data_IF_679339034336
#
_entry.id   IF_679339034336
#
_cell.length_a   1.000
_cell.length_b   1.000
_cell.length_c   1.000
_cell.angle_alpha   90.00
_cell.angle_beta   90.00
_cell.angle_gamma   90.00
#
_symmetry.space_group_name_H-M   'P 1'
#
loop_
_entity.id
_entity.type
_entity.pdbx_description
1 polymer ?
#
# COMPACT_ATOMS: atom_id res chain seq x y z
N UNK A 1 6.56 -6.54 11.32
CA UNK A 1 6.17 -7.46 12.69
C UNK A 1 7.59 -8.36 12.41
N UNK A 2 8.83 -7.79 13.21
CA UNK A 2 9.78 -9.03 13.70
C UNK A 2 9.89 -10.09 14.24
N UNK A 3 9.35 -11.61 13.48
CA UNK A 3 9.43 -12.70 14.46
C UNK A 3 10.44 -12.74 15.31
N UNK A 4 10.55 -13.16 16.33
CA UNK A 4 11.43 -13.68 17.34
C UNK A 4 13.17 -13.88 16.82
N UNK A 5 13.91 -13.28 16.88
CA UNK A 5 15.82 -13.33 16.46
C UNK A 5 15.94 -14.55 17.10
N UNK A 6 15.58 -15.97 17.47
CA UNK A 6 16.18 -16.82 17.83
C UNK A 6 17.02 -17.45 16.59
N UNK A 7 18.39 -16.84 16.55
CA UNK A 7 19.59 -16.77 15.52
C UNK A 7 19.57 -18.46 14.91
N UNK A 8 19.39 -19.55 15.90
CA UNK A 8 19.63 -20.85 15.85
C UNK A 8 18.45 -21.43 14.92
N UNK A 9 17.50 -20.88 14.85
CA UNK A 9 16.39 -21.90 14.25
C UNK A 9 16.13 -21.48 12.64
N UNK A 10 16.68 -21.91 12.14
CA UNK A 10 16.70 -22.21 10.39
C UNK A 10 15.37 -21.44 9.54
N UNK A 11 14.32 -22.20 10.44
CA UNK A 11 12.97 -21.91 10.18
C UNK A 11 12.33 -21.08 10.19
N UNK A 12 12.65 -20.25 11.32
CA UNK A 12 12.50 -19.10 11.70
C UNK A 12 13.00 -17.90 10.77
N UNK A 13 14.45 -18.41 10.48
CA UNK A 13 15.00 -17.33 9.18
C UNK A 13 14.22 -17.22 8.11
N UNK A 14 14.07 -18.51 7.60
CA UNK A 14 13.38 -18.54 6.58
C UNK A 14 12.46 -18.16 6.01
N UNK A 15 11.27 -18.43 7.19
CA UNK A 15 10.07 -17.38 7.48
C UNK A 15 10.10 -15.96 8.08
N UNK A 16 10.86 -15.40 8.25
CA UNK A 16 11.52 -14.08 8.51
C UNK A 16 11.90 -13.81 7.19
N UNK A 17 12.50 -14.03 5.95
CA UNK A 17 12.96 -13.86 4.53
C UNK A 17 11.74 -13.66 3.73
N UNK A 18 10.82 -14.51 3.83
CA UNK A 18 9.59 -14.30 2.93
C UNK A 18 9.06 -13.07 3.69
N UNK A 19 8.48 -12.83 4.88
CA UNK A 19 7.75 -11.87 5.61
C UNK A 19 8.65 -10.73 5.15
N UNK A 20 10.04 -10.63 5.24
CA UNK A 20 10.58 -9.29 4.25
C UNK A 20 10.39 -8.67 2.96
N UNK A 21 10.10 -10.07 1.98
CA UNK A 21 9.77 -9.80 0.49
C UNK A 21 8.29 -9.51 0.33
N UNK A 22 7.95 -10.25 1.16
CA UNK A 22 5.99 -9.66 1.44
C UNK A 22 6.04 -7.73 1.66
N UNK A 23 6.81 -7.55 2.97
CA UNK A 23 6.33 -6.43 2.88
C UNK A 23 7.13 -5.57 2.25
N UNK A 24 8.21 -5.98 1.35
CA UNK A 24 8.75 -5.25 0.46
C UNK A 24 8.24 -5.04 -0.83
N UNK A 25 7.41 -6.14 -1.04
CA UNK A 25 6.29 -5.71 -2.13
C UNK A 25 4.92 -5.11 -2.20
N UNK A 26 4.50 -5.33 -0.83
CA UNK A 26 3.59 -4.68 -0.24
C UNK A 26 4.16 -3.15 -0.10
N UNK A 27 5.06 -2.67 0.52
CA UNK A 27 5.47 -1.33 0.32
C UNK A 27 5.86 -0.58 -1.06
N UNK A 28 6.14 -1.33 -1.92
CA UNK A 28 6.34 -0.64 -4.02
C UNK A 28 4.91 -1.03 -3.76
N UNK A 29 4.11 -2.00 -3.66
CA UNK A 29 2.64 -1.66 -4.61
C UNK A 29 1.91 -0.44 -3.63
N UNK A 30 1.82 -0.12 -2.34
CA UNK A 30 1.38 1.33 -2.15
C UNK A 30 2.14 2.05 -2.18
N UNK A 31 3.32 2.41 -2.56
CA UNK A 31 3.92 3.64 -2.56
C UNK A 31 3.70 4.16 -4.17
N UNK A 32 3.21 2.61 -5.44
CA UNK A 32 2.59 3.01 -6.78
C UNK A 32 1.83 3.43 -7.11
N UNK A 33 0.25 3.13 -6.01
CA UNK A 33 -0.78 3.47 -5.74
C UNK A 33 -0.81 4.90 -5.21
N UNK A 34 0.09 5.31 -4.43
CA UNK A 34 -0.24 7.02 -3.42
C UNK A 34 0.87 7.48 -4.58
N UNK A 35 1.46 7.07 -6.10
CA UNK A 35 1.89 8.20 -6.62
C UNK A 35 1.24 9.49 -6.98
N UNK A 36 1.72 10.54 -6.41
CA UNK A 36 1.18 12.27 -6.41
C UNK A 36 0.71 12.14 -7.86
N UNK A 37 -0.88 12.48 -8.03
CA UNK A 37 -0.35 13.06 -9.67
C UNK A 37 -0.97 14.24 -9.40
N UNK A 38 -0.22 15.11 -10.47
CA UNK A 38 -0.87 16.73 -10.65
C UNK A 38 -1.64 17.00 -10.88
N UNK A 39 -3.29 17.56 -10.42
CA UNK A 39 -4.33 17.89 -10.79
C UNK A 39 -4.18 19.05 -11.10
N UNK A 40 -4.73 20.30 -11.55
CA UNK A 40 -5.57 21.23 -11.98
C UNK A 40 -6.79 21.71 -11.06
N UNK A 41 -6.96 22.25 -10.00
CA UNK A 41 -8.37 22.29 -9.25
C UNK A 41 -8.53 23.83 -9.23
N UNK A 42 -9.91 23.94 -9.93
CA UNK A 42 -10.23 25.33 -10.49
C UNK A 42 -11.06 25.62 -8.59
N UNK A 43 -10.82 26.74 -8.14
CA UNK A 43 -10.88 27.60 -7.07
C UNK A 43 -12.35 28.32 -7.43
N UNK A 44 -13.53 28.71 -6.36
CA UNK A 44 -14.66 29.49 -6.45
C UNK A 44 -14.84 30.43 -6.38
N UNK A 45 -13.33 31.31 -6.48
CA UNK A 45 -12.69 32.46 -7.37
C UNK A 45 -12.21 32.23 -8.80
N UNK A 46 -12.80 31.33 -9.69
CA UNK A 46 -12.46 31.28 -11.00
C UNK A 46 -10.47 30.57 -10.94
N UNK A 47 -9.84 30.98 -9.79
CA UNK A 47 -8.75 30.86 -10.10
C UNK A 47 -7.87 29.30 -10.49
N UNK A 48 -7.56 28.63 -11.39
CA UNK A 48 -7.08 27.40 -11.34
C UNK A 48 -5.28 27.15 -10.27
N UNK A 49 -5.71 26.37 -9.78
CA UNK A 49 -4.07 25.61 -8.98
C UNK A 49 -4.00 24.23 -9.32
N UNK A 50 -2.86 24.20 -9.46
CA UNK A 50 -2.00 23.12 -9.64
C UNK A 50 -1.98 22.21 -7.87
N UNK A 51 -3.06 21.55 -7.77
CA UNK A 51 -2.28 20.55 -6.48
C UNK A 51 -2.46 19.21 -6.95
N UNK A 52 -0.87 18.82 -5.64
CA UNK A 52 -0.97 17.22 -5.58
C UNK A 52 -1.26 16.28 -4.78
N UNK A 53 -2.36 15.48 -5.53
CA UNK A 53 -3.12 14.90 -4.46
C UNK A 53 -2.99 12.91 -5.40
N UNK A 54 -3.09 12.04 -4.28
CA UNK A 54 -3.30 10.88 -4.85
C UNK A 54 -5.00 10.32 -5.42
N UNK A 55 -4.95 9.68 -6.20
CA UNK A 55 -6.04 9.06 -6.80
C UNK A 55 -7.19 8.01 -5.68
N UNK A 56 -7.81 8.59 -4.92
CA UNK A 56 -8.84 8.18 -3.98
C UNK A 56 -9.39 6.70 -4.35
N UNK A 57 -9.99 7.01 -5.47
CA UNK A 57 -10.42 5.88 -6.70
C UNK A 57 -9.76 4.11 -6.62
N UNK A 58 -8.17 4.68 -7.00
CA UNK A 58 -6.95 3.50 -6.90
C UNK A 58 -6.89 3.17 -5.25
N UNK A 59 -7.15 3.78 -4.72
CA UNK A 59 -6.83 3.77 -2.99
C UNK A 59 -8.23 2.56 -2.56
N UNK A 60 -9.66 3.07 -3.00
CA UNK A 60 -10.54 2.77 -2.45
C UNK A 60 -11.09 1.08 -3.54
N UNK A 61 -10.58 0.96 -4.42
CA UNK A 61 -10.12 -0.81 -5.59
C UNK A 61 -9.54 -1.03 -5.21
N UNK A 62 -8.12 -0.61 -4.38
CA UNK A 62 -6.97 -1.41 -3.55
C UNK A 62 -7.84 -2.83 -2.46
N UNK A 63 -8.19 -1.66 -1.77
CA UNK A 63 -8.96 -2.16 -0.51
C UNK A 63 -10.17 -3.37 -0.60
N UNK A 64 -11.04 -2.47 -1.85
CA UNK A 64 -12.41 -3.78 -2.13
C UNK A 64 -12.04 -4.69 -3.10
N UNK A 65 -10.71 -5.06 -3.64
CA UNK A 65 -10.38 -6.13 -4.11
C UNK A 65 -9.54 -7.29 -2.58
N UNK A 66 -9.05 -6.58 -2.16
CA UNK A 66 -8.96 -7.21 -0.40
C UNK A 66 -9.88 -7.88 0.44
N UNK A 67 -11.11 -6.57 0.58
CA UNK A 67 -12.20 -7.53 1.12
C UNK A 67 -12.64 -8.44 -0.02
N UNK A 68 -12.82 -8.40 -1.39
CA UNK A 68 -13.60 -9.35 -1.79
C UNK A 68 -12.48 -10.68 -1.95
N UNK A 69 -11.26 -10.55 -1.32
CA UNK A 69 -10.51 -12.17 -1.71
C UNK A 69 -10.22 -12.38 -0.43
N UNK A 70 -10.66 -11.89 0.61
CA UNK A 70 -11.06 -12.39 2.17
C UNK A 70 -12.27 -12.48 2.46
N UNK A 71 -13.11 -13.32 1.38
CA UNK A 71 -14.39 -13.92 1.88
C UNK A 71 -14.79 -14.86 3.24
N UNK A 72 -13.82 -15.73 3.50
CA UNK A 72 -13.84 -16.52 4.94
C UNK A 72 -13.39 -15.83 5.84
N UNK A 73 -12.69 -14.23 5.82
CA UNK A 73 -12.23 -14.01 7.24
C UNK A 73 -13.25 -13.46 8.36
N UNK A 74 -14.25 -14.01 8.81
CA UNK A 74 -15.24 -13.63 9.59
C UNK A 74 -14.45 -14.75 10.72
#
# INVERSE_FOLDING_TARGET
MRLGTDLSNEFLQSLNKKNQEIQKLYVDHIKNLTKTVQIKVMLGDSTVTDQSTFDPQEIKNFYDKIIKNLRDWS
#
